data_IF_917101921051
#
_entry.id   IF_917101921051
#
_cell.length_a   1.000
_cell.length_b   1.000
_cell.length_c   1.000
_cell.angle_alpha   90.00
_cell.angle_beta   90.00
_cell.angle_gamma   90.00
#
_symmetry.space_group_name_H-M   'P 1'
#
loop_
_entity.id
_entity.type
_entity.pdbx_description
1 polymer ?
#
# COMPACT_ATOMS: atom_id res chain seq x y z
N UNK A 1 11.15 27.28 3.86
CA UNK A 1 10.72 27.32 5.57
C UNK A 1 10.39 25.92 6.20
N UNK A 2 11.62 24.93 7.09
CA UNK A 2 11.24 23.42 6.96
C UNK A 2 10.20 23.38 7.94
N UNK A 3 10.13 21.81 7.44
CA UNK A 3 8.41 21.43 8.42
C UNK A 3 8.90 20.88 9.51
N UNK A 4 7.55 20.92 10.50
CA UNK A 4 8.04 21.07 11.75
C UNK A 4 8.03 19.22 11.86
N UNK A 5 8.94 19.09 13.34
CA UNK A 5 9.11 17.73 13.94
C UNK A 5 7.30 16.80 13.50
N UNK A 6 6.39 17.85 13.44
CA UNK A 6 5.16 17.08 13.40
C UNK A 6 5.10 16.74 11.97
N UNK A 7 5.39 17.93 11.06
CA UNK A 7 4.46 17.89 9.99
C UNK A 7 5.59 16.66 8.70
N UNK A 8 6.91 16.64 9.47
CA UNK A 8 7.48 15.84 8.75
C UNK A 8 7.58 14.29 9.26
N UNK A 9 6.92 14.18 10.29
CA UNK A 9 6.58 12.85 10.86
C UNK A 9 5.35 12.47 10.74
N UNK A 10 4.64 12.91 10.96
CA UNK A 10 3.09 12.97 9.81
C UNK A 10 3.41 12.32 8.03
N UNK A 11 4.05 12.96 7.34
CA UNK A 11 4.33 12.91 6.02
C UNK A 11 5.15 11.33 6.05
N UNK A 12 5.17 10.64 6.97
CA UNK A 12 6.05 9.24 7.04
C UNK A 12 5.68 8.46 7.76
N UNK A 13 4.33 8.83 8.53
CA UNK A 13 3.41 7.89 9.24
C UNK A 13 3.22 6.58 8.63
N UNK A 14 3.88 5.51 9.69
CA UNK A 14 3.06 4.03 9.19
C UNK A 14 1.81 3.54 9.14
N UNK A 15 1.04 4.31 8.48
CA UNK A 15 -0.58 4.33 8.24
C UNK A 15 -0.85 2.76 8.45
N UNK A 16 -0.11 1.77 7.75
CA UNK A 16 -1.07 0.65 7.41
C UNK A 16 0.32 -0.65 8.66
N UNK A 17 -0.74 -1.01 9.69
CA UNK A 17 -0.51 -2.39 9.99
C UNK A 17 -0.34 -3.36 9.31
N UNK A 18 -0.56 -3.42 8.22
CA UNK A 18 -1.14 -4.45 7.41
C UNK A 18 0.36 -5.32 6.84
N UNK A 19 0.31 -6.75 6.27
CA UNK A 19 1.28 -6.91 5.71
C UNK A 19 1.16 -6.45 3.86
N UNK A 20 2.41 -6.33 3.56
CA UNK A 20 2.46 -5.79 2.48
C UNK A 20 3.64 -7.17 1.49
N UNK A 21 3.14 -7.22 0.64
CA UNK A 21 3.59 -8.31 0.01
C UNK A 21 5.66 -7.83 0.13
N UNK A 22 5.90 -8.70 -0.02
CA UNK A 22 7.84 -8.29 0.19
C UNK A 22 8.57 -8.10 -1.24
N UNK A 23 9.72 -7.23 -1.47
CA UNK A 23 9.91 -6.73 -2.71
C UNK A 23 11.40 -7.87 -3.11
N UNK A 24 11.30 -8.90 -2.95
CA UNK A 24 12.73 -9.67 -3.09
C UNK A 24 13.38 -9.45 -4.97
N UNK A 25 14.94 -9.82 -4.91
CA UNK A 25 15.37 -9.25 -5.73
C UNK A 25 14.61 -9.45 -6.76
N UNK A 26 14.93 -8.82 -8.29
CA UNK A 26 13.91 -9.32 -9.50
C UNK A 26 13.77 -10.81 -10.27
N UNK A 27 15.11 -11.24 -9.83
CA UNK A 27 15.00 -12.94 -10.61
C UNK A 27 13.51 -13.87 -9.87
N UNK A 28 13.73 -13.25 -8.53
CA UNK A 28 12.68 -14.05 -8.32
C UNK A 28 11.09 -13.86 -8.03
N UNK A 29 10.98 -12.12 -8.54
CA UNK A 29 9.83 -11.91 -8.58
C UNK A 29 9.10 -12.18 -10.21
N UNK A 30 10.36 -11.65 -10.56
CA UNK A 30 9.89 -12.70 -12.64
C UNK A 30 9.85 -13.94 -12.08
N UNK A 31 10.45 -15.10 -11.95
CA UNK A 31 10.41 -16.56 -11.55
C UNK A 31 8.71 -16.70 -11.13
N UNK A 32 8.34 -16.21 -10.49
CA UNK A 32 6.88 -16.16 -9.70
C UNK A 32 5.95 -15.79 -10.52
N UNK A 33 5.99 -14.96 -11.19
CA UNK A 33 4.98 -14.10 -12.70
C UNK A 33 4.87 -15.13 -13.49
N UNK A 34 5.94 -16.41 -13.53
CA UNK A 34 6.62 -17.27 -15.13
C UNK A 34 5.21 -18.56 -14.67
N UNK A 35 5.86 -19.10 -12.99
CA UNK A 35 5.33 -20.39 -12.09
C UNK A 35 4.46 -19.69 -12.30
N UNK A 36 3.43 -18.96 -12.31
CA UNK A 36 1.69 -18.63 -11.93
C UNK A 36 1.09 -18.55 -13.31
N UNK A 37 1.84 -18.40 -14.65
CA UNK A 37 1.46 -18.05 -15.92
C UNK A 37 1.49 -19.44 -16.34
N UNK A 38 2.46 -20.34 -15.66
CA UNK A 38 2.36 -21.77 -16.30
C UNK A 38 1.67 -22.64 -15.57
N UNK A 39 0.98 -22.62 -14.17
CA UNK A 39 0.17 -23.38 -13.48
C UNK A 39 -1.19 -22.68 -13.86
N UNK A 40 -1.78 -21.40 -14.49
CA UNK A 40 -2.87 -21.46 -15.38
C UNK A 40 -2.94 -22.07 -16.28
N UNK A 41 -1.87 -22.21 -17.28
CA UNK A 41 -1.78 -23.07 -18.47
C UNK A 41 -2.25 -24.23 -18.39
N UNK A 42 -1.62 -25.06 -16.81
CA UNK A 42 -1.63 -26.54 -16.81
C UNK A 42 -3.30 -26.66 -16.19
N UNK A 43 -3.57 -25.96 -15.29
CA UNK A 43 -5.01 -26.00 -15.06
C UNK A 43 -5.93 -25.95 -16.16
N UNK A 44 -6.05 -24.87 -17.64
CA UNK A 44 -6.63 -24.31 -18.19
C UNK A 44 -7.81 -23.70 -17.84
N UNK A 45 -9.30 -24.38 -17.71
CA UNK A 45 -10.27 -23.72 -17.35
C UNK A 45 -10.35 -23.21 -15.77
N UNK A 46 -9.58 -24.08 -15.11
CA UNK A 46 -9.30 -24.08 -13.83
C UNK A 46 -8.58 -23.08 -13.41
N UNK A 47 -7.56 -22.18 -14.30
CA UNK A 47 -6.24 -21.64 -13.81
C UNK A 47 -6.52 -20.30 -14.04
N UNK A 48 -7.90 -20.11 -14.17
CA UNK A 48 -8.02 -18.38 -13.69
C UNK A 48 -7.98 -17.22 -12.54
N UNK A 49 -7.56 -18.32 -11.57
CA UNK A 49 -7.50 -17.38 -10.65
C UNK A 49 -5.58 -17.07 -10.12
N UNK A 50 -4.94 -18.53 -10.77
CA UNK A 50 -3.47 -18.08 -10.96
C UNK A 50 -2.64 -17.23 -12.46
N UNK A 51 -3.93 -17.14 -13.29
CA UNK A 51 -4.14 -16.24 -14.24
C UNK A 51 -3.60 -14.71 -13.92
N UNK A 52 -4.76 -14.72 -13.41
CA UNK A 52 -5.22 -13.12 -12.42
C UNK A 52 -3.95 -12.66 -11.86
N UNK A 53 -3.54 -13.88 -10.87
CA UNK A 53 -2.31 -12.85 -10.01
C UNK A 53 -1.32 -13.12 -11.00
N UNK A 54 -0.72 -13.46 -11.80
CA UNK A 54 0.66 -13.29 -12.97
C UNK A 54 0.25 -12.35 -13.64
N UNK A 55 -0.84 -11.77 -14.03
CA UNK A 55 -1.04 -10.37 -14.43
C UNK A 55 -0.91 -9.31 -13.64
N UNK A 56 -1.78 -9.65 -12.22
CA UNK A 56 -1.28 -8.19 -11.74
C UNK A 56 -0.07 -8.24 -11.03
N UNK A 57 0.95 -9.15 -10.36
CA UNK A 57 1.98 -9.36 -10.24
C UNK A 57 2.84 -9.18 -11.61
N UNK A 58 2.62 -8.94 -12.68
CA UNK A 58 3.82 -8.38 -14.04
C UNK A 58 3.71 -7.25 -13.94
N UNK A 59 2.12 -6.13 -13.61
CA UNK A 59 2.08 -4.90 -13.60
C UNK A 59 2.66 -4.37 -12.37
N UNK A 60 2.69 -4.88 -11.66
CA UNK A 60 3.39 -4.64 -10.19
C UNK A 60 4.68 -4.25 -10.34
N UNK A 61 5.78 -5.66 -10.99
CA UNK A 61 7.12 -5.64 -11.57
C UNK A 61 7.06 -3.95 -12.26
N UNK A 62 6.35 -3.97 -13.41
CA UNK A 62 6.27 -2.57 -14.08
C UNK A 62 6.42 -1.47 -13.67
N UNK A 63 5.82 -1.12 -12.71
CA UNK A 63 5.13 0.23 -11.86
C UNK A 63 6.69 0.09 -10.99
N UNK A 64 6.82 -0.75 -10.20
CA UNK A 64 8.07 -0.75 -9.46
C UNK A 64 9.53 -0.86 -10.22
N UNK A 65 9.63 -0.49 -11.32
CA UNK A 65 10.74 -0.54 -12.38
C UNK A 65 10.40 0.93 -12.45
N UNK A 66 9.59 1.86 -12.40
CA UNK A 66 9.11 3.27 -12.48
C UNK A 66 8.36 3.08 -14.58
N UNK A 67 8.18 2.16 -14.78
CA UNK A 67 7.51 2.30 -15.79
C UNK A 67 6.16 1.80 -16.11
N UNK A 68 5.29 3.90 -15.63
CA UNK A 68 3.99 3.17 -16.05
C UNK A 68 3.37 2.99 -16.85
N UNK A 69 3.42 3.41 -17.65
CA UNK A 69 2.88 2.98 -19.34
C UNK A 69 2.66 1.87 -19.30
N UNK A 70 3.71 1.07 -19.29
CA UNK A 70 3.84 -0.48 -19.42
C UNK A 70 2.49 -1.25 -18.25
N UNK A 71 2.59 -0.99 -16.84
CA UNK A 71 2.21 -0.72 -15.92
C UNK A 71 0.52 -0.96 -16.22
N UNK A 72 0.19 0.43 -16.90
CA UNK A 72 -1.30 0.70 -17.36
C UNK A 72 -1.54 -0.24 -18.19
N UNK A 73 -0.91 -0.28 -19.61
CA UNK A 73 -1.36 -1.44 -20.43
C UNK A 73 -1.07 -2.90 -19.93
N UNK A 74 -0.64 -3.24 -18.86
CA UNK A 74 -0.63 -4.63 -18.22
C UNK A 74 -2.39 -4.85 -17.44
N UNK A 75 -2.11 -3.47 -16.98
CA UNK A 75 -3.57 -3.69 -16.47
C UNK A 75 -4.98 -3.76 -17.15
N UNK A 76 -4.68 -2.89 -17.93
CA UNK A 76 -5.95 -2.70 -19.56
C UNK A 76 -5.93 -4.02 -20.04
N UNK A 77 -4.86 -4.82 -20.01
CA UNK A 77 -4.70 -6.15 -20.58
C UNK A 77 -5.25 -7.03 -20.08
N UNK A 78 -5.05 -7.19 -18.38
CA UNK A 78 -5.97 -7.82 -17.23
C UNK A 78 -6.97 -7.77 -17.67
N UNK A 79 -7.58 -6.15 -17.71
CA UNK A 79 -9.28 -5.66 -17.75
C UNK A 79 -9.90 -6.27 -18.90
N UNK A 80 -9.59 -6.41 -20.04
CA UNK A 80 -9.97 -6.72 -20.93
C UNK A 80 -10.31 -8.20 -21.08
N UNK A 81 -9.29 -9.10 -20.92
CA UNK A 81 -9.18 -10.67 -20.99
C UNK A 81 -11.15 -10.65 -19.99
N UNK A 82 -11.70 -9.85 -19.38
CA UNK A 82 -13.24 -10.46 -18.67
C UNK A 82 -14.08 -9.75 -19.66
N UNK A 83 -13.66 -8.56 -19.91
CA UNK A 83 -14.35 -7.75 -21.25
C UNK A 83 -15.10 -8.92 -22.51
N UNK A 84 -14.29 -10.06 -22.42
CA UNK A 84 -14.82 -10.78 -23.48
C UNK A 84 -16.00 -11.56 -23.49
N UNK A 85 -16.56 -11.94 -21.82
CA UNK A 85 -17.52 -12.63 -21.28
C UNK A 85 -18.80 -12.42 -22.28
N UNK A 86 -19.26 -13.56 -22.68
CA UNK A 86 -20.72 -12.99 -23.16
C UNK A 86 -22.00 -13.46 -22.42
N UNK A 87 -21.55 -13.75 -21.30
CA UNK A 87 -22.44 -13.80 -19.98
C UNK A 87 -22.08 -13.00 -18.82
N UNK A 88 -22.94 -12.52 -18.09
CA UNK A 88 -22.65 -11.43 -16.65
C UNK A 88 -21.21 -12.15 -15.81
N UNK A 89 -20.27 -11.78 -15.53
CA UNK A 89 -19.51 -12.01 -14.64
C UNK A 89 -19.74 -12.43 -12.99
N UNK A 90 -19.72 -13.82 -12.09
CA UNK A 90 -19.74 -13.90 -11.34
C UNK A 90 -18.80 -12.49 -9.95
N UNK A 91 -18.81 -12.78 -9.20
CA UNK A 91 -18.45 -11.86 -8.12
C UNK A 91 -17.03 -12.00 -8.13
N UNK A 92 -16.98 -13.48 -8.10
CA UNK A 92 -14.91 -13.90 -8.26
C UNK A 92 -14.61 -13.08 -9.29
N UNK A 93 -15.25 -13.44 -10.55
CA UNK A 93 -14.67 -13.00 -11.69
C UNK A 93 -14.58 -11.21 -11.75
N UNK A 94 -15.79 -10.90 -11.58
CA UNK A 94 -15.62 -9.38 -11.12
C UNK A 94 -14.52 -8.91 -10.36
N UNK A 95 -14.02 -9.62 -9.21
CA UNK A 95 -12.62 -9.09 -8.34
C UNK A 95 -12.18 -9.23 -8.82
N UNK A 96 -11.46 -10.08 -9.83
CA UNK A 96 -10.04 -10.36 -10.26
C UNK A 96 -10.17 -9.03 -11.58
N UNK A 97 -11.09 -9.04 -12.44
CA UNK A 97 -11.49 -7.91 -13.02
C UNK A 97 -10.75 -6.43 -12.52
N UNK A 98 -11.66 -6.46 -11.25
CA UNK A 98 -11.62 -5.36 -10.84
C UNK A 98 -9.98 -4.34 -9.61
N UNK A 99 -9.53 -5.81 -9.48
CA UNK A 99 -7.94 -5.89 -8.97
C UNK A 99 -6.73 -4.72 -9.88
N UNK A 100 -6.99 -4.94 -10.85
CA UNK A 100 -6.00 -4.12 -12.33
C UNK A 100 -6.88 -2.89 -11.75
N UNK A 101 -7.76 -2.20 -11.39
CA UNK A 101 -8.51 -0.93 -11.87
C UNK A 101 -8.02 -0.02 -10.24
N UNK A 102 -8.08 -1.03 -9.30
CA UNK A 102 -7.33 -1.11 -8.07
C UNK A 102 -6.10 -0.54 -8.40
N UNK A 103 -5.41 -1.14 -8.69
CA UNK A 103 -3.95 -0.73 -9.59
C UNK A 103 -3.76 0.30 -10.58
N UNK A 104 -4.59 0.69 -11.45
CA UNK A 104 -4.79 2.12 -12.06
C UNK A 104 -4.24 2.91 -10.94
N UNK A 105 -5.65 2.96 -10.14
CA UNK A 105 -5.17 3.81 -9.02
C UNK A 105 -4.34 4.43 -8.04
N UNK A 106 -3.42 2.61 -8.21
CA UNK A 106 -1.97 3.05 -7.12
C UNK A 106 -1.24 4.13 -8.12
N UNK A 107 -1.21 3.74 -9.52
CA UNK A 107 -0.32 4.46 -10.43
C UNK A 107 -0.62 5.75 -10.35
N UNK A 108 -1.74 6.38 -10.30
CA UNK A 108 -2.04 7.82 -10.52
C UNK A 108 -1.62 8.07 -9.01
N UNK A 109 -1.89 7.67 -8.02
CA UNK A 109 -1.15 7.74 -6.40
C UNK A 109 0.13 8.01 -6.75
N UNK A 110 1.05 7.32 -7.03
CA UNK A 110 2.41 7.66 -7.64
C UNK A 110 2.91 8.38 -8.52
N UNK A 111 1.98 8.88 -9.11
CA UNK A 111 2.17 9.83 -10.09
C UNK A 111 1.72 11.39 -9.56
N UNK A 112 1.45 11.76 -8.30
CA UNK A 112 0.82 13.04 -7.70
C UNK A 112 -0.80 12.73 -8.10
N UNK A 113 -1.34 12.42 -8.71
CA UNK A 113 -2.82 12.41 -8.76
C UNK A 113 -3.55 11.47 -7.88
N UNK A 114 -3.08 11.82 -6.71
CA UNK A 114 -4.08 11.42 -5.43
C UNK A 114 -5.60 11.65 -5.54
N UNK A 115 -6.16 12.82 -5.88
CA UNK A 115 -7.12 13.05 -6.14
C UNK A 115 -8.07 11.86 -7.46
N UNK A 116 -7.64 11.96 -8.31
CA UNK A 116 -7.63 10.96 -9.45
C UNK A 116 -8.38 9.85 -8.88
N UNK A 117 -7.08 9.38 -8.30
CA UNK A 117 -7.33 7.93 -7.20
C UNK A 117 -8.36 7.83 -6.64
N UNK A 118 -8.51 8.63 -5.59
CA UNK A 118 -9.95 9.00 -4.55
C UNK A 118 -10.80 8.51 -5.62
N UNK A 119 -11.09 9.76 -6.43
CA UNK A 119 -12.40 9.71 -7.53
C UNK A 119 -12.45 8.05 -8.09
N UNK A 120 -11.44 7.74 -8.53
CA UNK A 120 -11.89 5.99 -8.87
C UNK A 120 -12.13 5.17 -8.53
N UNK A 121 -11.42 5.44 -6.71
CA UNK A 121 -11.56 4.11 -5.67
C UNK A 121 -13.29 4.57 -5.44
N UNK A 122 -13.96 5.98 -5.21
CA UNK A 122 -15.27 5.82 -4.80
C UNK A 122 -16.02 5.35 -6.34
N UNK A 123 -15.68 5.94 -7.51
CA UNK A 123 -16.59 4.83 -8.81
C UNK A 123 -16.61 3.88 -8.43
N UNK A 124 -15.40 3.22 -8.58
CA UNK A 124 -15.28 1.05 -7.98
C UNK A 124 -16.53 0.96 -7.26
N UNK A 125 -15.95 1.37 -5.59
CA UNK A 125 -17.48 1.34 -4.61
C UNK A 125 -18.95 1.48 -4.77
N UNK A 126 -19.50 2.94 -5.77
CA UNK A 126 -20.47 2.99 -6.01
C UNK A 126 -21.06 2.20 -6.83
N UNK A 127 -20.73 1.72 -8.16
CA UNK A 127 -20.79 0.38 -9.26
C UNK A 127 -20.73 -0.37 -8.34
N UNK A 128 -20.27 -1.31 -7.51
CA UNK A 128 -20.69 -2.62 -6.99
C UNK A 128 -22.02 -2.23 -5.64
N UNK A 129 -22.09 -1.30 -4.76
CA UNK A 129 -23.03 -1.07 -4.14
C UNK A 129 -24.12 -0.92 -4.92
N UNK A 130 -24.39 -0.02 -5.56
CA UNK A 130 -25.61 0.39 -6.07
C UNK A 130 -25.75 -0.42 -7.65
N UNK A 131 -25.07 -1.61 -8.01
CA UNK A 131 -25.30 -1.83 -9.20
C UNK A 131 -25.69 -1.18 -10.70
N UNK A 132 -24.28 -0.67 -10.87
CA UNK A 132 -24.06 0.19 -12.09
C UNK A 132 -23.54 -0.22 -12.80
N UNK A 133 -22.78 -0.25 -13.92
CA UNK A 133 -21.62 -0.32 -14.71
C UNK A 133 -20.53 1.23 -14.21
N UNK A 134 -19.48 0.44 -14.20
CA UNK A 134 -18.25 1.07 -13.52
C UNK A 134 -17.39 1.71 -14.85
N UNK A 135 -17.74 3.29 -14.92
CA UNK A 135 -17.00 3.69 -15.97
C UNK A 135 -15.40 4.08 -15.57
N UNK A 136 -14.61 3.66 -16.33
CA UNK A 136 -12.80 3.95 -15.59
C UNK A 136 -11.96 4.31 -16.72
N UNK A 137 -11.17 5.61 -17.38
CA UNK A 137 -10.91 5.97 -18.79
C UNK A 137 -11.44 6.03 -19.52
N UNK A 138 -12.69 6.21 -19.52
CA UNK A 138 -14.06 6.21 -20.67
C UNK A 138 -14.49 4.76 -20.85
N UNK A 139 -13.89 3.98 -20.66
CA UNK A 139 -14.05 2.25 -20.69
C UNK A 139 -15.47 2.03 -19.50
N UNK A 140 -16.26 1.62 -19.87
CA UNK A 140 -17.66 0.39 -19.55
C UNK A 140 -17.00 -0.57 -19.27
N UNK A 141 -17.05 -1.32 -17.74
CA UNK A 141 -17.23 -2.37 -17.29
C UNK A 141 -18.30 -2.63 -16.64
N UNK A 142 -18.55 -4.08 -16.84
CA UNK A 142 -20.18 -4.63 -16.91
C UNK A 142 -20.13 -4.62 -15.40
N UNK A 143 -20.17 -4.17 -14.22
CA UNK A 143 -20.78 -4.36 -13.02
C UNK A 143 -21.86 -4.02 -12.51
N UNK A 144 -23.21 -3.61 -13.41
CA UNK A 144 -24.45 -3.40 -12.90
C UNK A 144 -25.19 -4.98 -12.90
N UNK A 145 -24.98 -5.71 -13.62
CA UNK A 145 -25.38 -7.12 -13.98
C UNK A 145 -24.64 -8.62 -13.06
N UNK A 146 -23.73 -8.47 -12.65
CA UNK A 146 -22.48 -9.13 -11.76
C UNK A 146 -23.65 -10.57 -11.13
N UNK A 147 -23.31 -11.42 -10.83
CA UNK A 147 -24.25 -13.01 -10.69
C UNK A 147 -23.44 -13.47 -9.57
N UNK A 148 -24.18 -14.34 -8.53
CA UNK A 148 -23.34 -15.19 -7.82
C UNK A 148 -24.53 -15.18 -6.44
N UNK A 149 -23.68 -16.01 -5.14
CA UNK A 149 -24.52 -16.04 -3.88
C UNK A 149 -24.26 -13.94 -3.25
N UNK A 150 -25.99 -14.11 -2.29
CA UNK A 150 -25.67 -12.93 -1.76
C UNK A 150 -24.66 -12.91 -0.72
N UNK A 151 -23.53 -13.89 -0.37
CA UNK A 151 -22.40 -13.86 0.94
C UNK A 151 -20.96 -13.31 -0.69
N UNK A 152 -21.17 -13.78 -1.20
CA UNK A 152 -19.78 -13.13 -2.41
C UNK A 152 -20.25 -11.85 -2.67
N UNK A 153 -21.20 -11.52 -3.25
CA UNK A 153 -21.77 -10.21 -2.81
C UNK A 153 -21.35 -9.60 -1.81
N UNK A 154 -21.67 -9.70 -1.08
CA UNK A 154 -21.16 -8.86 0.57
C UNK A 154 -19.75 -9.14 0.71
N UNK A 155 -19.08 -9.97 0.69
CA UNK A 155 -17.78 -10.47 -0.14
C UNK A 155 -17.20 -8.91 -0.61
N UNK A 156 -17.47 -8.95 -1.54
CA UNK A 156 -17.15 -7.92 -2.92
C UNK A 156 -17.37 -6.44 -2.36
N UNK A 157 -18.59 -5.94 -1.35
CA UNK A 157 -19.23 -4.78 -1.03
C UNK A 157 -17.83 -4.56 0.07
N UNK A 158 -17.28 -5.51 1.07
CA UNK A 158 -16.96 -5.13 1.57
C UNK A 158 -15.37 -5.38 1.22
N UNK A 159 -14.21 -6.04 0.26
CA UNK A 159 -13.39 -5.53 -0.43
C UNK A 159 -13.04 -4.44 -1.19
N UNK A 160 -14.27 -3.62 -2.05
CA UNK A 160 -13.97 -2.57 -2.61
C UNK A 160 -14.29 -1.17 -1.45
N UNK A 161 -15.13 -1.68 0.00
CA UNK A 161 -14.94 -0.60 0.77
C UNK A 161 -13.50 -0.92 1.61
N UNK A 162 -12.93 -1.57 1.82
CA UNK A 162 -11.59 -1.94 2.16
C UNK A 162 -10.79 -1.29 1.76
N UNK A 163 -10.82 -1.46 0.28
CA UNK A 163 -9.74 -0.66 -0.94
C UNK A 163 -9.89 0.81 -0.85
N UNK A 164 -11.58 1.38 -0.76
CA UNK A 164 -11.48 2.78 -0.99
C UNK A 164 -11.01 3.64 0.47
N UNK A 165 -11.42 3.08 1.75
CA UNK A 165 -11.26 3.28 2.84
C UNK A 165 -9.21 3.46 2.66
N UNK A 166 -8.52 2.23 2.34
CA UNK A 166 -7.04 1.86 2.56
C UNK A 166 -6.18 2.91 1.61
N UNK A 167 -6.81 2.58 0.11
CA UNK A 167 -5.76 3.32 -0.75
C UNK A 167 -6.51 5.18 -0.62
N UNK A 168 -7.61 5.31 -0.11
CA UNK A 168 -8.13 6.70 -0.33
C UNK A 168 -7.78 7.23 0.72
N UNK A 169 -7.42 6.95 2.04
CA UNK A 169 -6.92 7.52 3.15
C UNK A 169 -5.06 7.56 2.67
N UNK A 170 -4.56 6.47 1.89
CA UNK A 170 -3.20 7.01 1.96
C UNK A 170 -3.33 7.81 0.73
N UNK A 171 -3.69 7.88 -0.06
CA UNK A 171 -3.39 9.35 -1.39
C UNK A 171 -3.62 10.40 -0.79
N UNK A 172 -4.99 10.98 0.28
CA UNK A 172 -4.95 12.02 0.98
C UNK A 172 -4.15 12.40 2.00
N UNK A 173 -3.44 11.67 2.24
CA UNK A 173 -2.08 11.68 3.49
C UNK A 173 -0.69 11.75 2.84
N UNK A 174 -0.18 11.16 1.70
CA UNK A 174 0.33 11.63 0.65
C UNK A 174 0.49 12.83 0.13
N UNK A 175 -0.59 13.55 0.41
CA UNK A 175 -0.96 14.77 -0.21
C UNK A 175 -1.04 16.15 0.93
N UNK A 176 -0.42 15.12 2.01
CA UNK A 176 -0.38 15.84 3.68
C UNK A 176 -1.80 16.54 4.07
N UNK A 177 -2.98 15.90 2.93
CA UNK A 177 -4.12 16.02 3.57
C UNK A 177 -4.94 15.76 4.37
N UNK A 178 -4.64 15.41 5.75
CA UNK A 178 -5.08 14.80 6.89
C UNK A 178 -6.35 15.10 7.37
N UNK A 179 -6.75 16.16 7.36
CA UNK A 179 -8.23 16.87 7.50
C UNK A 179 -8.92 16.39 6.51
N UNK A 180 -8.62 15.99 4.92
CA UNK A 180 -9.92 15.17 3.80
C UNK A 180 -9.75 13.61 4.25
N UNK A 181 -8.48 13.15 4.57
CA UNK A 181 -7.98 11.87 4.71
C UNK A 181 -9.21 11.32 6.01
N UNK A 182 -9.50 12.22 7.30
CA UNK A 182 -10.29 11.63 8.37
C UNK A 182 -11.60 12.07 8.30
N UNK A 183 -12.41 13.24 6.82
CA UNK A 183 -13.14 12.96 6.21
C UNK A 183 -13.70 11.90 5.40
N UNK A 184 -12.77 11.56 4.86
CA UNK A 184 -13.31 10.16 4.08
C UNK A 184 -13.02 9.40 4.85
N UNK A 185 -12.32 9.03 5.94
CA UNK A 185 -12.88 8.07 6.60
C UNK A 185 -14.02 8.25 7.19
N UNK A 186 -14.41 9.39 7.99
CA UNK A 186 -15.77 9.42 8.72
C UNK A 186 -16.76 9.36 7.60
N UNK A 187 -16.93 9.80 6.35
CA UNK A 187 -18.08 9.33 5.49
C UNK A 187 -17.89 8.12 5.31
N UNK A 188 -16.97 7.51 5.05
CA UNK A 188 -17.30 5.38 4.78
C UNK A 188 -17.09 5.14 5.99
N UNK A 189 -17.49 5.22 7.08
CA UNK A 189 -17.44 4.46 8.79
C UNK A 189 -15.97 4.27 8.59
N UNK A 190 -15.01 3.96 8.26
CA UNK A 190 -13.79 3.66 8.01
C UNK A 190 -13.06 4.26 9.87
N UNK A 191 -13.92 4.58 10.78
CA UNK A 191 -13.38 5.23 11.95
C UNK A 191 -13.92 4.10 12.92
N UNK A 192 -12.99 3.00 13.11
CA UNK A 192 -13.87 2.16 14.30
C UNK A 192 -13.44 2.47 15.42
N UNK A 193 -13.05 0.87 16.92
CA UNK A 193 -12.54 1.15 17.87
C UNK A 193 -11.06 0.78 17.98
N UNK A 194 -10.71 0.23 16.85
CA UNK A 194 -8.96 -0.18 16.82
C UNK A 194 -8.68 0.85 15.97
N UNK A 195 -7.17 0.69 16.09
CA UNK A 195 -6.18 2.11 15.66
C UNK A 195 -5.85 1.70 13.74
N UNK A 196 -7.04 1.51 13.44
CA UNK A 196 -6.86 1.06 11.95
C UNK A 196 -6.83 2.67 11.46
N UNK A 197 -5.96 2.86 10.14
CA UNK A 197 -5.78 3.53 9.10
C UNK A 197 -7.05 4.64 9.30
N UNK A 198 -8.02 4.89 9.59
CA UNK A 198 -9.25 5.85 9.61
C UNK A 198 -9.10 6.21 11.05
N UNK A 199 -8.84 6.09 11.89
CA UNK A 199 -8.76 6.24 13.07
C UNK A 199 -7.53 6.94 13.73
N UNK A 200 -6.52 6.55 12.83
CA UNK A 200 -5.15 7.23 13.00
C UNK A 200 -5.33 8.39 12.09
N UNK A 201 -5.73 8.51 11.25
CA UNK A 201 -5.87 10.14 10.20
C UNK A 201 -6.90 11.04 11.07
N UNK A 202 -7.72 10.47 11.86
CA UNK A 202 -8.59 11.41 12.88
C UNK A 202 -7.45 11.72 13.58
N UNK A 203 -6.94 11.17 14.49
CA UNK A 203 -5.73 11.16 15.45
C UNK A 203 -4.98 12.65 14.81
N UNK A 204 -4.11 12.35 13.82
CA UNK A 204 -3.23 13.17 13.36
C UNK A 204 -3.91 14.54 12.72
N UNK A 205 -4.90 14.66 11.91
CA UNK A 205 -5.86 15.73 11.45
C UNK A 205 -5.99 16.58 12.75
N UNK A 206 -6.54 16.21 14.47
CA UNK A 206 -7.13 16.97 15.14
C UNK A 206 -5.55 17.35 15.86
N UNK A 207 -4.26 16.69 15.33
CA UNK A 207 -3.03 17.06 16.24
C UNK A 207 -2.80 18.33 15.08
N UNK A 208 -3.02 18.15 13.94
CA UNK A 208 -2.89 19.19 12.75
C UNK A 208 -3.30 20.48 12.87
N UNK A 209 -4.53 20.47 13.43
CA UNK A 209 -5.50 21.66 13.84
C UNK A 209 -5.36 22.52 14.87
N UNK A 210 -4.22 22.16 15.80
CA UNK A 210 -4.11 22.62 17.25
C UNK A 210 -5.01 22.05 18.39
N UNK A 211 -5.84 20.91 18.01
CA UNK A 211 -6.18 20.26 18.89
C UNK A 211 -5.90 18.79 19.83
N UNK A 212 -4.64 18.64 20.46
CA UNK A 212 -4.18 17.93 20.60
C UNK A 212 -5.02 17.21 21.95
N UNK A 213 -6.07 18.12 22.77
CA UNK A 213 -6.65 17.25 23.63
C UNK A 213 -7.79 16.28 22.79
N UNK A 214 -8.58 16.96 21.87
CA UNK A 214 -9.01 15.80 21.66
C UNK A 214 -8.36 14.50 21.06
N UNK A 215 -7.83 14.45 19.91
CA UNK A 215 -6.85 13.57 19.83
C UNK A 215 -6.31 12.45 21.11
N UNK A 216 -5.80 13.21 22.05
CA UNK A 216 -5.56 12.42 23.08
C UNK A 216 -6.84 11.38 23.41
N UNK A 217 -7.58 11.89 23.27
CA UNK A 217 -9.05 11.55 24.08
C UNK A 217 -9.56 10.34 22.98
N UNK A 218 -9.48 10.52 21.19
CA UNK A 218 -9.34 9.19 20.64
C UNK A 218 -8.47 8.06 20.84
N UNK A 219 -7.33 8.37 20.79
CA UNK A 219 -6.24 7.74 21.29
C UNK A 219 -6.21 6.97 22.63
N UNK A 220 -6.65 7.19 23.81
CA UNK A 220 -6.97 6.71 24.75
C UNK A 220 -8.20 6.34 24.82
N UNK A 221 -9.28 6.29 23.78
CA UNK A 221 -10.09 5.13 24.00
C UNK A 221 -9.89 4.11 22.53
N UNK A 222 -8.91 4.24 22.30
CA UNK A 222 -8.36 3.40 20.98
C UNK A 222 -8.56 1.67 21.93
N UNK A 223 -8.88 0.68 21.08
CA UNK A 223 -8.73 -0.28 21.46
C UNK A 223 -7.47 -1.32 20.77
N UNK A 224 -6.65 -1.54 21.39
CA UNK A 224 -5.04 -2.05 20.96
C UNK A 224 -4.55 -3.64 21.55
N UNK A 225 -4.71 -3.84 20.56
CA UNK A 225 -5.01 -5.90 20.60
C UNK A 225 -3.41 -6.40 19.86
N UNK A 226 -3.33 -5.04 19.12
CA UNK A 226 -1.73 -6.37 18.07
C UNK A 226 -0.95 -5.66 18.28
N UNK A 227 0.38 -5.73 18.00
CA UNK A 227 1.68 -5.12 18.23
C UNK A 227 2.05 -4.26 17.82
N UNK A 228 1.47 -4.11 16.32
CA UNK A 228 1.40 -2.86 15.40
C UNK A 228 0.81 -1.45 15.82
N UNK A 229 -0.37 -2.06 16.61
CA UNK A 229 -1.40 -0.89 16.77
C UNK A 229 -0.69 -0.24 18.47
N UNK A 230 -0.08 -0.73 19.25
CA UNK A 230 0.96 -0.53 20.00
C UNK A 230 2.13 0.31 19.73
N UNK A 231 2.61 0.22 18.41
CA UNK A 231 3.65 0.98 17.77
C UNK A 231 3.83 2.29 17.36
N UNK A 232 2.36 2.01 16.80
CA UNK A 232 1.71 3.11 16.03
C UNK A 232 1.32 4.16 17.01
N UNK A 233 0.45 3.83 18.27
CA UNK A 233 0.07 4.43 19.71
C UNK A 233 1.12 5.19 19.99
N UNK A 234 2.20 4.57 20.46
CA UNK A 234 3.45 4.96 21.13
C UNK A 234 3.74 6.38 19.95
N UNK A 235 3.85 6.61 18.49
CA UNK A 235 4.22 7.24 17.79
C UNK A 235 3.38 8.50 17.41
N UNK A 236 1.73 8.40 17.80
CA UNK A 236 0.63 9.09 18.05
C UNK A 236 0.45 10.03 19.36
N UNK A 237 0.72 9.05 20.33
CA UNK A 237 1.20 9.65 21.77
C UNK A 237 2.26 10.87 21.54
N UNK A 238 3.55 10.78 21.55
CA UNK A 238 4.41 11.32 21.13
C UNK A 238 3.63 13.24 20.19
N UNK A 239 3.36 12.85 18.92
CA UNK A 239 2.38 13.63 17.88
C UNK A 239 1.44 14.38 18.50
N UNK A 240 0.94 14.20 19.65
CA UNK A 240 -0.10 14.54 20.87
C UNK A 240 0.28 15.59 21.43
N UNK A 241 1.39 14.78 22.47
CA UNK A 241 2.29 15.48 23.12
C UNK A 241 2.13 17.10 22.94
N UNK A 242 2.14 18.25 24.08
CA UNK A 242 2.69 19.57 24.05
C UNK A 242 4.44 18.99 24.17
N UNK A 243 4.95 20.70 23.62
CA UNK A 243 6.69 20.08 23.49
C UNK A 243 6.50 20.11 25.11
N UNK A 244 6.55 20.95 25.75
CA UNK A 244 6.92 21.17 26.78
C UNK A 244 6.53 19.90 27.80
N UNK A 245 5.72 19.00 27.53
CA UNK A 245 5.04 17.88 28.49
C UNK A 245 6.34 16.89 29.01
N UNK A 246 6.00 16.90 30.72
CA UNK A 246 7.77 16.51 31.80
C UNK A 246 7.44 14.88 30.84
N UNK A 247 6.89 14.13 30.43
CA UNK A 247 6.71 12.60 30.23
C UNK A 247 7.03 12.72 28.60
N UNK A 248 7.62 13.24 28.14
CA UNK A 248 7.30 13.04 26.33
C UNK A 248 8.84 12.25 26.28
N UNK A 249 10.05 12.71 27.05
CA UNK A 249 11.10 11.56 27.16
C UNK A 249 10.90 10.24 27.22
N UNK A 250 9.88 9.80 28.32
CA UNK A 250 9.28 8.19 28.28
C UNK A 250 8.28 8.07 27.72
N UNK A 251 7.53 8.94 26.88
CA UNK A 251 7.05 8.04 25.41
C UNK A 251 7.75 7.89 24.50
N UNK A 252 9.21 9.09 23.97
CA UNK A 252 10.16 8.30 23.08
C UNK A 252 10.83 7.14 23.65
N UNK A 253 11.43 7.33 24.95
CA UNK A 253 11.71 6.03 25.93
C UNK A 253 10.71 4.42 25.44
N UNK A 254 9.62 4.66 25.26
CA UNK A 254 8.73 3.22 25.24
C UNK A 254 8.73 3.05 23.80
N UNK A 255 8.43 4.27 22.27
CA UNK A 255 8.35 4.40 21.28
C UNK A 255 10.20 3.32 20.65
N UNK A 256 10.92 3.77 21.36
CA UNK A 256 11.92 3.26 21.00
C UNK A 256 12.53 1.87 21.74
N UNK A 257 11.70 1.10 22.45
CA UNK A 257 11.90 -0.42 23.23
C UNK A 257 10.60 -0.52 21.72
N UNK A 258 9.36 -0.40 21.92
CA UNK A 258 8.70 -1.03 20.64
C UNK A 258 8.95 -0.75 19.41
N UNK A 259 10.11 0.33 19.08
CA UNK A 259 10.81 -0.21 17.82
C UNK A 259 11.72 -1.25 17.77
N UNK A 260 12.21 -1.48 19.05
CA UNK A 260 13.56 -2.65 19.44
C UNK A 260 13.01 -3.92 19.02
N UNK A 261 11.36 -4.32 19.47
CA UNK A 261 10.44 -5.23 19.26
C UNK A 261 10.68 -6.29 17.88
N UNK A 262 11.19 -7.70 18.01
CA UNK A 262 10.81 -8.39 16.86
C UNK A 262 9.60 -8.12 15.99
N UNK A 263 9.68 -8.26 14.82
CA UNK A 263 8.45 -8.19 13.67
C UNK A 263 7.53 -9.20 13.85
N UNK A 264 6.58 -8.97 13.93
CA UNK A 264 5.18 -10.27 14.75
C UNK A 264 5.16 -11.11 12.76
N UNK A 265 5.55 -10.59 11.85
CA UNK A 265 5.41 -11.36 11.35
C UNK A 265 5.83 -11.41 9.84
N UNK A 266 6.41 -12.25 8.85
CA UNK A 266 7.32 -11.87 7.42
C UNK A 266 6.42 -10.50 6.81
N UNK A 267 6.72 -10.14 5.75
CA UNK A 267 6.17 -8.71 4.99
C UNK A 267 5.67 -8.02 5.84
N UNK A 268 6.66 -7.36 6.76
CA UNK A 268 6.75 -6.20 7.76
C UNK A 268 7.90 -5.25 7.91
N UNK A 269 9.17 -5.75 6.50
CA UNK A 269 9.54 -4.73 6.41
C UNK A 269 9.88 -3.11 5.73
N UNK A 270 8.78 -3.01 5.44
CA UNK A 270 8.93 -1.66 4.58
C UNK A 270 7.66 -1.26 6.15
N UNK A 271 7.15 -1.12 6.31
CA UNK A 271 6.23 -1.18 7.60
C UNK A 271 7.07 -0.83 8.73
N UNK A 272 8.14 -1.30 8.92
CA UNK A 272 9.45 -1.45 10.19
C UNK A 272 10.07 -0.36 9.72
N UNK A 273 10.60 0.02 8.02
CA UNK A 273 11.32 1.02 7.91
C UNK A 273 10.70 2.26 8.36
N UNK A 274 9.50 2.64 7.78
CA UNK A 274 8.60 3.85 7.83
C UNK A 274 7.92 4.00 9.39
N UNK A 275 7.87 2.90 10.75
CA UNK A 275 7.77 3.13 11.47
C UNK A 275 9.69 3.73 12.25
N UNK A 276 11.00 2.87 11.91
CA UNK A 276 11.90 3.61 12.51
C UNK A 276 11.91 5.00 11.94
N UNK A 277 11.80 5.56 10.33
CA UNK A 277 11.81 7.05 9.73
C UNK A 277 10.99 7.56 10.87
N UNK A 278 9.43 7.24 11.29
CA UNK A 278 8.70 8.57 12.22
C UNK A 278 9.19 8.30 13.23
N UNK A 279 9.78 7.81 14.35
CA UNK A 279 10.27 7.17 15.74
C UNK A 279 11.67 8.56 15.59
N UNK A 280 12.54 8.41 14.78
CA UNK A 280 13.97 9.14 14.22
C UNK A 280 13.28 11.08 13.98
N UNK A 281 12.39 11.00 13.07
CA UNK A 281 11.88 12.27 13.19
C UNK A 281 11.23 12.99 14.72
N UNK A 282 10.55 12.10 14.88
CA UNK A 282 10.16 12.55 16.24
C UNK A 282 11.29 12.84 17.70
N UNK A 283 12.74 11.42 17.66
CA UNK A 283 12.76 11.66 18.53
C UNK A 283 14.02 13.04 18.01
N UNK A 284 14.19 13.62 17.23
CA UNK A 284 15.29 14.85 16.81
C UNK A 284 14.67 16.05 17.46
N UNK A 285 13.12 16.10 17.33
CA UNK A 285 12.77 17.47 18.28
C UNK A 285 12.63 17.05 19.69
N UNK A 286 13.11 16.33 20.52
CA UNK A 286 13.21 15.68 21.84
C UNK A 286 14.29 15.17 22.46
N UNK A 287 15.20 14.86 21.70
CA UNK A 287 16.66 14.01 22.06
C UNK A 287 17.60 14.20 20.48
N UNK A 288 18.17 14.87 20.06
CA UNK A 288 18.85 14.65 19.13
C UNK A 288 19.44 13.55 18.80
N UNK A 289 20.38 13.36 19.86
CA UNK A 289 21.64 12.24 19.70
C UNK A 289 20.96 11.41 19.37
N UNK A 290 19.89 11.16 19.83
CA UNK A 290 19.49 9.77 20.15
C UNK A 290 19.03 9.42 18.46
N UNK A 291 18.22 10.92 17.53
CA UNK A 291 17.70 10.47 16.44
C UNK A 291 18.82 9.99 15.55
N UNK A 292 20.14 9.85 15.54
CA UNK A 292 21.33 9.89 14.87
C UNK A 292 21.35 8.29 14.91
N UNK A 293 21.45 8.05 16.24
CA UNK A 293 21.86 6.62 16.47
C UNK A 293 20.05 5.62 16.18
N UNK A 294 18.82 6.09 16.34
CA UNK A 294 17.71 5.69 15.58
C UNK A 294 18.01 5.42 13.93
N UNK A 295 18.25 6.53 13.26
CA UNK A 295 18.42 6.69 12.10
C UNK A 295 19.11 5.72 11.47
N UNK A 296 20.78 5.70 11.98
CA UNK A 296 21.63 3.97 11.83
C UNK A 296 20.86 2.86 11.62
N UNK A 297 20.29 2.42 13.09
CA UNK A 297 19.76 1.67 13.39
C UNK A 297 18.56 0.84 12.14
N UNK A 298 17.59 2.02 12.13
CA UNK A 298 16.92 1.79 11.05
C UNK A 298 17.15 1.98 9.93
N UNK A 299 18.17 2.30 9.22
CA UNK A 299 18.98 1.69 7.47
C UNK A 299 19.29 0.18 8.06
N UNK A 300 20.60 -0.11 9.28
CA UNK A 300 21.06 -1.70 9.31
C UNK A 300 19.63 -2.28 9.45
N UNK A 301 18.01 -2.82 9.86
CA UNK A 301 17.50 -3.46 10.17
C UNK A 301 16.88 -3.30 8.73
N UNK A 302 16.38 -2.33 7.64
CA UNK A 302 16.00 -2.60 6.29
C UNK A 302 17.07 -3.39 5.55
N UNK A 303 18.32 -3.12 5.61
CA UNK A 303 19.49 -4.30 5.20
C UNK A 303 18.93 -5.28 5.04
N UNK A 304 19.04 -5.65 6.53
CA UNK A 304 19.12 -7.12 6.69
C UNK A 304 18.09 -7.81 6.53
N UNK A 305 16.64 -6.87 6.06
CA UNK A 305 15.74 -7.60 5.67
C UNK A 305 15.62 -8.01 3.97
N UNK A 306 16.67 -7.26 3.46
CA UNK A 306 16.88 -7.46 1.98
C UNK A 306 15.60 -6.85 1.01
N UNK A 307 15.03 -6.36 1.43
CA UNK A 307 13.55 -5.75 1.16
C UNK A 307 13.75 -4.78 0.39
N UNK A 308 13.60 -4.73 -1.27
CA UNK A 308 13.67 -3.27 -2.14
C UNK A 308 12.57 -2.28 -0.92
N UNK A 309 11.59 -2.77 -0.98
CA UNK A 309 10.77 -1.38 0.14
C UNK A 309 11.23 -0.92 0.92
N UNK A 310 11.64 -1.84 1.41
CA UNK A 310 12.60 -0.52 3.04
C UNK A 310 13.52 -0.20 2.16
N UNK A 311 14.22 -0.85 2.00
CA UNK A 311 15.26 -0.02 1.74
C UNK A 311 15.20 1.46 0.70
N UNK A 312 14.09 1.24 0.26
CA UNK A 312 13.49 2.61 -0.68
C UNK A 312 12.90 3.42 0.32
N UNK A 313 12.25 3.25 1.19
CA UNK A 313 11.77 3.87 2.10
C UNK A 313 13.18 5.22 3.01
N UNK A 314 13.75 3.73 3.21
CA UNK A 314 15.09 4.21 3.58
C UNK A 314 16.08 5.69 2.80
N UNK A 315 15.72 5.08 1.71
CA UNK A 315 17.21 6.03 0.69
C UNK A 315 15.97 7.18 0.31
N UNK A 316 14.38 7.21 0.68
CA UNK A 316 13.98 8.08 0.80
C UNK A 316 13.80 9.33 1.63
N UNK A 317 14.95 9.44 3.30
CA UNK A 317 15.06 9.90 4.06
C UNK A 317 15.84 10.76 3.56
N UNK A 318 15.16 12.40 3.37
CA UNK A 318 15.34 13.57 3.28
C UNK A 318 15.58 14.84 4.27
N UNK A 319 15.67 14.83 5.65
CA UNK A 319 15.17 14.89 6.66
C UNK A 319 16.57 15.43 7.25
N UNK A 320 17.18 16.46 7.68
CA UNK A 320 18.08 17.35 8.30
C UNK A 320 18.85 16.22 9.33
N UNK A 321 18.79 15.19 9.21
CA UNK A 321 19.23 14.43 10.33
C UNK A 321 20.53 13.31 10.08
N UNK A 322 21.36 13.58 10.49
CA UNK A 322 22.77 12.83 9.89
C UNK A 322 22.34 11.29 10.70
N UNK A 323 23.54 10.11 9.70
CA UNK A 323 23.29 9.04 10.85
C UNK A 323 22.86 7.45 9.98
N UNK A 324 23.00 8.02 8.49
CA UNK A 324 22.97 6.73 7.85
C UNK A 324 24.66 7.03 7.20
N UNK A 325 25.31 5.79 7.19
CA UNK A 325 26.52 5.90 6.57
C UNK A 325 26.46 5.55 5.04
N UNK A 326 28.17 5.98 4.83
CA UNK A 326 28.28 6.15 3.36
C UNK A 326 27.79 4.59 2.73
N UNK A 327 28.39 3.61 3.43
CA UNK A 327 28.25 1.55 3.35
C UNK A 327 26.93 1.43 3.32
N UNK A 328 26.14 1.92 4.03
CA UNK A 328 24.73 1.93 4.27
C UNK A 328 24.14 2.40 3.08
N UNK A 329 24.17 3.46 2.62
CA UNK A 329 23.58 4.20 1.79
C UNK A 329 23.64 3.00 -0.15
N UNK A 330 25.34 2.70 0.27
CA UNK A 330 25.42 1.74 -1.28
C UNK A 330 24.94 1.06 -1.13
N UNK A 331 24.77 -0.18 0.29
CA UNK A 331 23.85 -1.10 0.42
C UNK A 331 22.85 -1.04 0.18
N UNK A 332 21.56 -0.14 0.67
CA UNK A 332 20.40 0.07 0.30
C UNK A 332 20.36 0.30 -1.30
N UNK A 333 20.86 0.78 -1.78
CA UNK A 333 20.92 1.36 -3.19
C UNK A 333 21.23 -0.13 -3.89
N UNK A 334 22.20 -1.39 -3.56
CA UNK A 334 22.56 -2.09 -4.34
C UNK A 334 20.86 -3.14 -3.58
N UNK A 335 20.34 -3.40 -2.85
CA UNK A 335 19.07 -3.74 -2.52
C UNK A 335 18.05 -3.54 -3.76
N UNK A 336 17.80 -2.02 -3.20
CA UNK A 336 17.01 -1.54 -4.31
C UNK A 336 16.96 -1.95 -5.68
N UNK A 337 17.96 -1.59 -6.33
CA UNK A 337 18.75 -2.06 -7.92
C UNK A 337 18.32 -3.68 -8.15
N UNK A 338 18.85 -3.96 -6.94
CA UNK A 338 18.87 -6.04 -7.54
C UNK A 338 16.96 -6.17 -7.29
N UNK A 339 16.48 -5.55 -6.37
CA UNK A 339 14.79 -5.56 -6.73
C UNK A 339 14.38 -4.96 -7.56
N UNK A 340 14.59 -4.26 -8.54
CA UNK A 340 14.69 -3.93 -9.77
C UNK A 340 13.57 -2.40 -9.41
N UNK A 341 13.75 -1.66 -8.62
CA UNK A 341 12.91 -0.90 -8.19
C UNK A 341 13.81 0.73 -8.45
N UNK A 342 12.94 1.66 -9.71
CA UNK A 342 13.19 2.68 -10.13
C UNK A 342 14.40 2.42 -10.97
N UNK A 343 14.77 1.48 -11.98
CA UNK A 343 15.63 1.29 -12.76
C UNK A 343 14.95 2.02 -14.07
N UNK A 344 14.03 2.75 -14.37
CA UNK A 344 13.27 3.58 -14.69
C UNK A 344 13.28 2.80 -16.32
N UNK A 345 14.13 1.61 -17.09
CA UNK A 345 14.04 0.21 -17.69
C UNK A 345 14.72 -0.67 -17.37
N UNK A 346 13.57 -1.57 -17.83
CA UNK A 346 13.67 -2.78 -17.24
C UNK A 346 14.99 -3.71 -18.76
N UNK A 347 15.21 -4.48 -18.23
CA UNK A 347 16.48 -4.95 -19.21
C UNK A 347 15.36 -5.38 -20.60
N UNK A 348 15.67 -6.03 -22.09
CA UNK A 348 14.43 -6.00 -22.82
C UNK A 348 14.29 -7.67 -22.63
N UNK A 349 14.87 -8.60 -22.60
CA UNK A 349 14.79 -9.52 -21.77
C UNK A 349 13.75 -10.29 -21.20
N UNK A 350 13.79 -9.17 -19.91
CA UNK A 350 12.92 -9.41 -18.59
C UNK A 350 11.37 -8.86 -19.56
N UNK A 351 11.49 -7.58 -19.83
CA UNK A 351 10.23 -7.52 -20.95
C UNK A 351 9.38 -8.40 -21.45
N UNK A 352 9.98 -9.09 -22.34
CA UNK A 352 9.57 -9.95 -23.55
C UNK A 352 8.96 -11.49 -22.40
N UNK A 353 9.98 -11.71 -21.57
CA UNK A 353 9.13 -12.78 -20.79
C UNK A 353 8.11 -12.16 -19.98
N UNK A 354 8.08 -11.04 -18.72
CA UNK A 354 7.03 -10.91 -18.53
C UNK A 354 5.58 -10.91 -19.04
N UNK A 355 5.80 -9.83 -20.13
CA UNK A 355 4.99 -9.53 -21.71
C UNK A 355 4.05 -10.68 -21.99
N UNK A 356 5.69 -11.99 -22.74
CA UNK A 356 4.96 -13.01 -23.04
C UNK A 356 4.31 -14.38 -22.00
N UNK A 357 4.02 -14.07 -20.24
CA UNK A 357 3.80 -14.34 -19.42
C UNK A 357 2.21 -13.84 -18.87
N UNK A 358 2.44 -12.59 -19.22
CA UNK A 358 0.91 -11.88 -19.73
C UNK A 358 -0.21 -12.12 -19.95
N UNK A 359 0.56 -12.59 -21.59
CA UNK A 359 -0.40 -12.61 -22.93
C UNK A 359 -0.82 -14.20 -22.75
N UNK A 360 -0.30 -15.54 -22.18
CA UNK A 360 -0.64 -16.75 -21.78
C UNK A 360 -1.51 -16.23 -20.73
N UNK A 361 -1.44 -15.76 -19.54
CA UNK A 361 -2.07 -15.96 -18.38
C UNK A 361 -3.71 -14.97 -18.77
N UNK A 362 -3.59 -14.38 -19.84
CA UNK A 362 -5.00 -13.25 -20.38
C UNK A 362 -5.77 -14.58 -21.16
N UNK A 363 -4.61 -15.24 -22.20
CA UNK A 363 -5.55 -16.16 -22.56
C UNK A 363 -6.51 -17.12 -22.34
N UNK A 364 -5.49 -17.71 -20.46
CA UNK A 364 -6.61 -18.60 -19.95
C UNK A 364 -7.58 -17.99 -18.93
N UNK A 365 -7.69 -16.51 -18.75
CA UNK A 365 -9.07 -15.91 -18.33
C UNK A 365 -10.01 -16.12 -19.25
N UNK A 366 -9.93 -15.49 -20.90
CA UNK A 366 -10.89 -15.88 -21.88
C UNK A 366 -11.03 -17.09 -22.06
N UNK A 367 -10.17 -18.59 -21.64
CA UNK A 367 -10.48 -19.60 -21.99
C UNK A 367 -11.68 -20.26 -20.80
N UNK A 368 -10.77 -19.70 -19.78
CA UNK A 368 -12.13 -20.12 -18.42
C UNK A 368 -13.28 -19.62 -18.56
N UNK A 369 -13.26 -18.52 -18.88
CA UNK A 369 -14.84 -17.75 -18.94
C UNK A 369 -16.03 -18.05 -20.29
N UNK A 370 -15.19 -19.05 -21.28
CA UNK A 370 -15.90 -19.58 -22.39
C UNK A 370 -16.62 -20.89 -22.00
N UNK A 371 -15.15 -21.43 -21.12
CA UNK A 371 -15.75 -22.94 -20.61
C UNK A 371 -16.74 -23.26 -19.66
N UNK A 372 -17.01 -22.07 -18.71
CA UNK A 372 -18.49 -21.90 -17.85
C UNK A 372 -19.47 -21.59 -18.57
N UNK A 373 -19.52 -21.69 -19.85
CA UNK A 373 -20.75 -21.64 -20.14
C UNK A 373 -21.73 -23.07 -20.40
N UNK A 374 -20.68 -24.23 -19.93
CA UNK A 374 -21.53 -25.11 -20.21
C UNK A 374 -21.92 -25.86 -18.43
#
# INVERSE_FOLDING_TARGET
MQPTPFAAAARRFPLLGRPRPDCPALPLRIKEVIDLANAAVEKLDHGMDDAAHALNKAALIASDAGMADMARALCWQHISAYLTAERPLTFTEARYMLEPVINLARLDIRSEQGQSAVTALKAVHRAVTERTDLVIDGRTLPTAILTGEQAERRRMVEWVWLQLLGEGIRALTMANRWADAADHALAYRGVGTHLTEGRQALIIAQCAVGDPAEANKILASSVLTQPWEQQVASCLQLMCSPPDATRVKDHLATAMRRLATAPPAANYASYRARLGLTVTILAHGIWPEAATGLLHRTAALAINSTDGYAARDVLGFREPIEGITHDQITDLQNISRRAGLAVLHLPEAVLNRISRAADSAAKIIEIGLKSARR
#
